data_IF_830859867857
#
_entry.id   IF_830859867857
#
_cell.length_a   1.000
_cell.length_b   1.000
_cell.length_c   1.000
_cell.angle_alpha   90.00
_cell.angle_beta   90.00
_cell.angle_gamma   90.00
#
_symmetry.space_group_name_H-M   'P 1'
#
loop_
_entity.id
_entity.type
_entity.pdbx_description
1 polymer ?
#
# COMPACT_ATOMS: atom_id res chain seq x y z
N UNK A 1 -3.72 54.60 16.59
CA UNK A 1 -4.55 54.15 18.12
C UNK A 1 -5.00 52.78 17.89
N UNK A 2 -4.02 51.93 18.05
CA UNK A 2 -2.53 51.57 18.32
C UNK A 2 -2.40 50.26 18.21
N UNK A 3 -1.75 49.35 16.94
CA UNK A 3 -1.60 48.15 17.19
C UNK A 3 -0.90 47.83 17.03
N UNK A 4 0.43 47.97 18.07
CA UNK A 4 2.12 48.21 18.99
C UNK A 4 2.09 47.15 19.54
N UNK A 5 2.30 46.09 20.01
CA UNK A 5 2.68 45.52 21.14
C UNK A 5 2.54 43.89 21.20
N UNK A 6 3.77 43.28 19.97
CA UNK A 6 3.20 42.27 19.98
C UNK A 6 5.10 41.79 19.19
N UNK A 7 5.79 42.15 18.55
CA UNK A 7 7.27 42.01 18.70
C UNK A 7 8.10 41.93 19.53
N UNK A 8 7.88 42.47 21.04
CA UNK A 8 9.22 42.65 21.79
C UNK A 8 9.53 41.45 22.62
N UNK A 9 8.83 40.38 22.25
CA UNK A 9 9.46 39.15 22.82
C UNK A 9 10.75 37.89 22.27
N UNK A 10 10.89 38.34 21.24
CA UNK A 10 11.72 37.53 20.52
C UNK A 10 12.60 38.19 19.61
N UNK A 11 13.28 38.94 20.61
CA UNK A 11 14.62 39.66 20.45
C UNK A 11 15.79 39.44 21.56
N UNK A 12 15.63 38.69 22.52
CA UNK A 12 16.31 38.76 23.71
C UNK A 12 17.16 37.38 23.41
N UNK A 13 17.70 37.09 22.72
CA UNK A 13 18.59 35.73 22.74
C UNK A 13 19.85 35.36 21.73
N UNK A 14 20.18 36.70 21.45
CA UNK A 14 21.95 36.80 20.47
C UNK A 14 22.05 37.69 21.25
N UNK A 15 23.82 37.64 21.53
CA UNK A 15 24.62 38.36 22.21
C UNK A 15 24.64 37.63 24.03
N UNK A 16 26.17 37.22 24.25
CA UNK A 16 27.31 37.43 23.67
C UNK A 16 28.23 37.41 24.76
N UNK A 17 28.99 36.43 24.70
CA UNK A 17 30.24 36.35 25.72
C UNK A 17 31.09 35.02 25.43
N UNK A 18 32.74 34.48 24.75
CA UNK A 18 33.54 35.33 24.81
C UNK A 18 34.35 35.09 25.62
N UNK A 19 35.31 34.26 25.59
CA UNK A 19 36.58 33.81 26.86
C UNK A 19 37.74 33.56 25.51
N UNK A 20 39.24 33.72 26.29
CA UNK A 20 40.00 33.45 24.92
C UNK A 20 40.92 32.60 24.65
N UNK A 21 41.38 32.82 23.12
CA UNK A 21 42.47 31.74 22.88
C UNK A 21 43.84 31.83 23.75
N UNK A 22 44.47 30.79 23.76
CA UNK A 22 46.16 30.61 24.44
C UNK A 22 46.80 30.27 23.15
N UNK A 23 47.96 30.55 23.21
CA UNK A 23 48.89 30.13 21.65
C UNK A 23 49.69 29.13 21.92
N UNK A 24 50.68 28.59 20.66
CA UNK A 24 51.81 28.23 20.36
C UNK A 24 51.87 26.81 20.59
N UNK A 25 51.84 25.64 19.51
CA UNK A 25 53.05 25.57 19.09
C UNK A 25 53.46 25.57 17.86
N UNK A 26 54.57 26.05 17.52
CA UNK A 26 54.74 25.86 15.91
C UNK A 26 55.54 24.41 15.63
N UNK A 27 55.62 23.82 14.04
CA UNK A 27 55.98 23.27 13.64
C UNK A 27 56.04 23.63 12.29
N UNK A 28 57.75 23.95 11.78
CA UNK A 28 57.18 24.32 10.35
C UNK A 28 57.69 23.23 9.05
N UNK A 29 57.71 23.31 7.73
CA UNK A 29 58.32 23.17 6.90
C UNK A 29 57.78 21.40 6.21
N UNK A 30 58.43 22.11 4.68
CA UNK A 30 58.95 20.76 3.43
C UNK A 30 57.94 20.57 2.84
N UNK A 31 57.29 21.20 2.06
CA UNK A 31 57.51 20.60 0.06
C UNK A 31 57.83 19.51 -0.54
N UNK A 32 57.51 19.21 -1.66
CA UNK A 32 57.16 18.07 -2.76
C UNK A 32 56.30 17.21 -2.44
N UNK A 33 55.47 16.89 -3.39
CA UNK A 33 55.12 16.76 -4.62
C UNK A 33 56.37 15.76 -5.63
N UNK A 34 54.97 14.76 -6.41
CA UNK A 34 55.50 14.63 -7.73
C UNK A 34 56.28 12.98 -7.74
N UNK A 35 55.82 12.54 -9.09
CA UNK A 35 56.57 11.09 -9.23
C UNK A 35 56.48 9.85 -9.32
N UNK A 36 56.76 8.84 -10.41
CA UNK A 36 56.95 7.51 -10.83
C UNK A 36 55.67 6.22 -9.53
N UNK A 37 55.30 5.32 -10.06
CA UNK A 37 54.99 4.30 -11.59
C UNK A 37 56.17 3.39 -11.43
N UNK A 38 55.57 2.26 -11.78
CA UNK A 38 55.90 0.69 -12.04
C UNK A 38 57.46 0.00 -11.16
N UNK A 39 56.37 -1.22 -10.90
CA UNK A 39 57.26 -1.94 -10.79
C UNK A 39 56.85 -3.56 -11.18
N UNK A 40 56.96 -4.38 -12.40
CA UNK A 40 56.67 -5.15 -13.07
C UNK A 40 58.21 -6.19 -12.67
N UNK A 41 57.53 -7.52 -12.38
CA UNK A 41 58.31 -8.97 -12.49
C UNK A 41 57.82 -10.28 -11.61
N UNK A 42 57.27 -10.92 -11.98
CA UNK A 42 57.17 -11.58 -13.42
C UNK A 42 58.67 -12.90 -13.21
N UNK A 43 58.31 -13.99 -12.81
CA UNK A 43 59.40 -15.46 -12.97
C UNK A 43 58.06 -16.54 -12.57
N UNK A 44 58.49 -17.16 -13.30
CA UNK A 44 57.86 -18.90 -13.24
C UNK A 44 59.04 -19.86 -13.99
N UNK A 45 58.94 -21.31 -14.12
CA UNK A 45 58.51 -22.08 -12.85
C UNK A 45 59.24 -23.31 -13.00
N UNK A 46 58.50 -25.02 -12.16
CA UNK A 46 59.13 -25.83 -12.65
C UNK A 46 59.71 -27.08 -11.84
N UNK A 47 58.96 -28.38 -11.96
CA UNK A 47 59.90 -29.39 -10.96
C UNK A 47 60.37 -29.56 -9.73
N UNK A 48 60.39 -30.90 -8.89
CA UNK A 48 60.13 -31.78 -9.28
C UNK A 48 59.66 -33.07 -8.15
N UNK A 49 58.72 -34.28 -8.00
CA UNK A 49 58.52 -35.02 -7.42
C UNK A 49 58.86 -36.17 -6.26
N UNK A 50 59.20 -37.08 -5.69
CA UNK A 50 58.99 -37.80 -4.70
C UNK A 50 59.53 -37.61 -3.54
N UNK A 51 59.09 -38.28 -2.46
CA UNK A 51 58.64 -39.80 -1.84
C UNK A 51 58.35 -40.10 -0.96
N UNK A 52 57.73 -41.35 0.18
CA UNK A 52 57.19 -42.67 -0.18
C UNK A 52 56.52 -42.84 1.26
N UNK A 53 55.28 -43.54 0.74
CA UNK A 53 54.56 -44.81 1.91
C UNK A 53 54.73 -44.40 3.56
N UNK A 54 53.41 -44.88 3.96
CA UNK A 54 53.08 -46.48 4.45
C UNK A 54 51.64 -46.82 4.67
N UNK A 55 51.34 -48.13 4.59
CA UNK A 55 50.56 -48.71 4.99
C UNK A 55 48.56 -48.86 4.50
N UNK A 56 48.08 -49.73 4.20
CA UNK A 56 47.30 -50.99 4.27
C UNK A 56 47.35 -51.28 6.13
N UNK A 57 45.86 -52.04 6.27
CA UNK A 57 45.40 -53.00 5.28
C UNK A 57 43.53 -53.80 5.79
N UNK A 58 42.90 -53.45 5.25
CA UNK A 58 42.24 -55.32 5.06
C UNK A 58 41.21 -55.28 4.25
N UNK A 59 40.43 -56.60 3.83
CA UNK A 59 39.56 -57.42 2.97
C UNK A 59 39.41 -58.59 3.29
N UNK A 60 38.48 -59.20 3.32
CA UNK A 60 37.04 -59.23 2.57
C UNK A 60 35.85 -59.84 2.74
N UNK A 61 35.27 -60.15 2.29
CA UNK A 61 33.84 -60.99 2.15
C UNK A 61 33.56 -61.06 1.08
N UNK A 62 33.01 -62.00 0.29
CA UNK A 62 32.15 -62.48 -0.94
C UNK A 62 31.18 -63.56 -0.48
N UNK A 63 29.79 -64.07 -0.56
CA UNK A 63 29.37 -64.77 -0.89
C UNK A 63 27.97 -64.94 -1.56
N UNK A 64 28.10 -65.53 -2.55
CA UNK A 64 26.24 -65.46 -3.79
C UNK A 64 26.25 -67.47 -3.21
N UNK A 65 25.10 -67.60 -3.74
CA UNK A 65 24.21 -67.26 -5.12
C UNK A 65 22.67 -67.77 -4.45
N UNK A 66 21.16 -67.72 -5.79
CA UNK A 66 20.30 -67.64 -6.01
C UNK A 66 19.12 -67.34 -4.85
N UNK A 67 17.73 -67.09 -5.68
CA UNK A 67 17.24 -67.83 -6.11
C UNK A 67 16.28 -67.35 -7.24
N UNK A 68 16.02 -68.16 -8.50
CA UNK A 68 14.86 -67.86 -9.35
C UNK A 68 13.96 -67.74 -8.66
N UNK A 69 12.66 -66.84 -9.19
CA UNK A 69 11.47 -67.81 -9.98
C UNK A 69 10.15 -66.56 -10.32
N UNK A 70 9.84 -67.22 -11.28
CA UNK A 70 8.91 -66.75 -11.87
C UNK A 70 7.48 -66.63 -11.22
N UNK A 71 6.98 -65.72 -11.57
CA UNK A 71 5.08 -66.02 -12.10
C UNK A 71 4.47 -64.73 -12.27
N UNK A 72 4.04 -64.67 -13.61
CA UNK A 72 2.94 -63.88 -14.14
C UNK A 72 1.25 -64.53 -14.16
N UNK A 73 0.30 -64.27 -13.82
CA UNK A 73 -0.67 -64.83 -14.46
C UNK A 73 -2.25 -64.32 -13.89
N UNK A 74 -2.77 -63.48 -14.42
CA UNK A 74 -3.71 -62.84 -14.48
C UNK A 74 -5.23 -63.97 -13.90
N UNK A 75 -6.14 -63.38 -13.71
CA UNK A 75 -7.26 -62.98 -13.12
C UNK A 75 -8.41 -62.33 -12.45
N UNK A 76 -9.64 -62.14 -13.00
CA UNK A 76 -10.48 -60.92 -12.46
C UNK A 76 -11.16 -61.92 -11.08
N UNK A 77 -11.35 -60.51 -10.52
CA UNK A 77 -13.08 -60.51 -9.45
C UNK A 77 -13.65 -59.04 -9.41
N UNK A 78 -14.95 -59.33 -9.85
CA UNK A 78 -15.90 -57.86 -9.20
C UNK A 78 -16.05 -58.14 -7.48
N UNK A 79 -15.62 -56.94 -7.17
CA UNK A 79 -17.00 -56.89 -5.40
C UNK A 79 -17.24 -55.15 -5.35
N UNK A 80 -18.77 -55.44 -5.66
CA UNK A 80 -19.59 -55.12 -4.44
C UNK A 80 -19.39 -53.69 -3.80
N UNK A 81 -19.94 -52.31 -4.59
CA UNK A 81 -19.70 -51.36 -3.59
C UNK A 81 -20.63 -51.28 -2.71
N UNK A 82 -20.47 -51.00 -1.33
CA UNK A 82 -21.12 -51.30 -0.16
C UNK A 82 -21.79 -49.65 -0.11
N UNK A 83 -23.13 -49.93 0.26
CA UNK A 83 -23.84 -48.98 0.10
C UNK A 83 -23.89 -47.79 1.54
N UNK A 84 -24.29 -46.92 1.61
CA UNK A 84 -23.83 -45.77 2.89
C UNK A 84 -25.37 -46.07 3.40
N UNK A 85 -25.04 -46.69 4.80
CA UNK A 85 -25.85 -47.05 5.41
C UNK A 85 -26.32 -46.16 6.68
N UNK A 86 -27.25 -45.28 6.35
CA UNK A 86 -28.20 -44.93 7.96
C UNK A 86 -27.55 -44.00 8.67
N UNK A 87 -27.38 -42.99 8.59
CA UNK A 87 -27.25 -41.84 9.58
C UNK A 87 -28.61 -41.89 10.26
N UNK A 88 -28.62 -42.31 11.65
CA UNK A 88 -29.38 -42.06 12.20
C UNK A 88 -28.50 -41.79 13.86
N UNK A 89 -29.79 -40.81 15.08
CA UNK A 89 -29.46 -40.71 16.26
C UNK A 89 -27.43 -39.95 16.41
N UNK A 90 -27.38 -39.20 15.77
CA UNK A 90 -26.63 -38.15 16.46
C UNK A 90 -27.02 -37.87 17.86
N UNK A 91 -26.68 -38.38 18.83
CA UNK A 91 -27.99 -37.81 20.27
C UNK A 91 -27.25 -36.49 20.77
N UNK A 92 -28.17 -35.36 20.84
CA UNK A 92 -27.96 -34.49 21.72
C UNK A 92 -27.70 -34.73 23.46
N UNK A 93 -26.47 -34.47 23.31
CA UNK A 93 -25.99 -34.65 24.81
C UNK A 93 -24.66 -33.84 25.13
N UNK A 94 -25.22 -32.98 26.56
CA UNK A 94 -23.86 -32.03 26.58
C UNK A 94 -22.93 -31.38 26.28
N UNK A 95 -23.71 -30.12 25.53
CA UNK A 95 -23.68 -28.74 25.63
C UNK A 95 -23.05 -28.18 27.12
N UNK A 96 -22.49 -28.49 27.89
CA UNK A 96 -22.61 -27.60 29.12
C UNK A 96 -23.68 -26.06 29.22
N UNK A 97 -24.09 -26.22 30.45
CA UNK A 97 -25.19 -25.03 30.47
C UNK A 97 -24.52 -23.67 30.30
N UNK A 98 -24.97 -22.87 29.48
CA UNK A 98 -24.16 -21.63 29.07
C UNK A 98 -24.31 -21.01 30.07
N UNK A 99 -24.07 -20.58 31.14
CA UNK A 99 -24.02 -20.02 32.15
C UNK A 99 -24.36 -18.26 31.97
N UNK A 100 -25.42 -17.88 32.52
CA UNK A 100 -25.86 -16.41 32.21
C UNK A 100 -25.02 -15.47 32.27
N UNK A 101 -25.26 -13.98 31.33
CA UNK A 101 -24.46 -13.33 31.39
C UNK A 101 -24.45 -12.37 32.69
N UNK A 102 -25.66 -12.27 33.38
CA UNK A 102 -25.86 -12.08 34.49
C UNK A 102 -25.52 -12.20 35.37
N UNK A 103 -25.54 -13.93 35.72
CA UNK A 103 -24.74 -14.90 36.81
C UNK A 103 -23.17 -14.83 36.96
N UNK A 104 -22.55 -14.82 35.09
CA UNK A 104 -21.11 -14.51 35.21
C UNK A 104 -20.99 -12.93 35.71
N UNK A 105 -21.57 -11.95 35.55
CA UNK A 105 -21.18 -10.56 36.02
C UNK A 105 -21.37 -10.67 37.20
N UNK A 106 -22.25 -11.25 37.95
CA UNK A 106 -22.50 -11.45 39.44
C UNK A 106 -21.57 -12.48 40.46
N UNK A 107 -20.61 -13.27 39.65
CA UNK A 107 -19.50 -14.10 40.29
C UNK A 107 -18.22 -13.23 39.98
N UNK A 108 -17.86 -11.90 39.51
CA UNK A 108 -16.86 -11.07 38.81
C UNK A 108 -17.18 -10.10 39.59
N UNK A 109 -17.69 -9.18 40.79
CA UNK A 109 -17.22 -8.20 41.61
C UNK A 109 -16.21 -7.33 41.27
N UNK A 110 -15.20 -7.99 40.65
CA UNK A 110 -13.72 -7.26 40.56
C UNK A 110 -13.28 -6.38 39.45
N UNK A 111 -14.38 -6.54 38.86
CA UNK A 111 -14.91 -5.75 37.80
C UNK A 111 -15.24 -4.00 38.20
N UNK A 112 -14.04 -2.43 37.66
CA UNK A 112 -14.36 -1.82 38.24
C UNK A 112 -15.67 -1.12 37.32
N UNK A 113 -16.60 -0.13 38.42
CA UNK A 113 -17.89 -0.41 38.00
C UNK A 113 -17.82 0.85 37.08
N UNK A 114 -17.99 0.64 35.98
CA UNK A 114 -18.74 1.90 35.16
C UNK A 114 -19.19 2.95 35.88
N UNK A 115 -18.86 4.22 36.11
CA UNK A 115 -20.00 5.23 36.59
C UNK A 115 -21.25 5.37 35.81
N UNK A 116 -21.94 4.50 35.45
CA UNK A 116 -23.87 5.06 35.08
C UNK A 116 -23.99 5.68 35.80
N UNK A 117 -24.09 6.98 35.13
CA UNK A 117 -24.48 8.23 35.75
C UNK A 117 -26.18 8.58 35.16
N UNK A 118 -27.43 8.68 36.18
CA UNK A 118 -28.85 8.99 35.38
C UNK A 118 -28.76 10.17 34.67
N UNK A 119 -29.04 10.76 33.49
CA UNK A 119 -29.75 11.93 33.03
C UNK A 119 -31.25 12.14 33.68
N UNK A 120 -31.39 12.93 34.77
CA UNK A 120 -32.25 13.87 35.18
C UNK A 120 -32.27 15.03 34.96
N UNK A 121 -33.59 15.55 34.35
CA UNK A 121 -33.59 17.22 33.96
C UNK A 121 -33.84 17.76 35.04
N UNK A 122 -33.22 18.80 35.52
CA UNK A 122 -33.73 19.59 36.38
C UNK A 122 -33.57 21.42 36.25
N UNK A 123 -33.77 22.27 36.26
CA UNK A 123 -34.18 23.63 35.92
C UNK A 123 -32.61 24.07 36.25
N UNK A 124 -32.53 25.74 35.54
CA UNK A 124 -31.60 26.72 36.13
C UNK A 124 -31.32 26.80 37.44
N UNK A 125 -30.36 27.47 38.24
CA UNK A 125 -30.19 28.39 39.50
C UNK A 125 -28.76 28.93 38.35
N UNK A 126 -28.24 30.03 39.77
CA UNK A 126 -27.43 30.76 38.73
C UNK A 126 -26.81 31.76 39.96
N UNK A 127 -25.64 32.27 39.79
CA UNK A 127 -24.08 32.91 40.13
C UNK A 127 -23.72 31.59 41.99
N UNK A 128 -21.97 31.53 41.09
CA UNK A 128 -21.43 31.12 42.03
C UNK A 128 -20.07 31.31 41.21
N UNK A 129 -19.03 32.01 41.00
CA UNK A 129 -18.42 32.08 40.25
C UNK A 129 -16.76 31.48 41.24
N UNK A 130 -16.34 29.85 41.03
CA UNK A 130 -15.08 29.89 41.85
C UNK A 130 -13.83 29.84 40.73
N UNK A 131 -12.84 29.90 41.12
CA UNK A 131 -11.47 30.22 39.76
C UNK A 131 -11.23 29.22 38.97
N UNK A 132 -11.42 28.86 37.75
CA UNK A 132 -10.88 28.47 36.82
C UNK A 132 -10.41 27.49 36.68
N UNK A 133 -11.44 26.21 36.92
CA UNK A 133 -11.28 24.50 36.33
C UNK A 133 -11.19 24.91 35.13
N UNK A 134 -10.15 24.89 34.33
CA UNK A 134 -9.57 24.96 33.14
C UNK A 134 -10.55 23.56 32.15
N UNK A 135 -11.24 23.99 31.58
CA UNK A 135 -12.24 22.73 31.08
C UNK A 135 -10.69 21.80 29.53
N UNK A 136 -10.38 20.85 30.01
CA UNK A 136 -9.88 19.74 29.38
C UNK A 136 -9.92 19.46 27.80
N UNK A 137 -9.40 20.29 27.12
CA UNK A 137 -9.65 20.66 25.55
C UNK A 137 -9.46 18.91 25.55
N UNK A 138 -10.09 18.50 24.29
CA UNK A 138 -10.41 17.91 23.00
C UNK A 138 -8.78 17.46 22.49
N UNK A 139 -8.15 16.21 22.61
CA UNK A 139 -7.30 16.00 21.95
C UNK A 139 -7.23 15.27 20.46
N UNK A 140 -7.39 16.29 19.93
CA UNK A 140 -7.64 15.72 18.19
C UNK A 140 -6.31 14.99 17.61
N UNK A 141 -6.07 14.14 17.41
CA UNK A 141 -5.05 13.28 16.99
C UNK A 141 -4.44 13.60 15.71
N UNK A 142 -4.51 14.66 14.75
CA UNK A 142 -4.46 14.94 13.57
C UNK A 142 -2.61 15.22 13.44
N UNK A 143 -2.04 15.38 14.35
CA UNK A 143 -0.34 15.27 14.13
C UNK A 143 0.26 13.60 14.64
N UNK A 144 -0.51 13.32 15.42
CA UNK A 144 -0.04 11.81 15.60
C UNK A 144 -0.47 10.73 14.64
N UNK A 145 -1.47 10.58 13.83
CA UNK A 145 -1.79 10.60 12.57
C UNK A 145 -1.23 10.60 11.56
N UNK A 146 -0.96 12.21 10.99
CA UNK A 146 -0.19 12.61 10.20
C UNK A 146 1.80 11.46 9.86
N UNK A 147 1.71 11.77 11.61
CA UNK A 147 3.49 11.61 11.68
C UNK A 147 3.65 10.33 11.62
N UNK A 148 2.85 9.40 12.11
CA UNK A 148 2.36 7.57 11.80
C UNK A 148 2.57 7.01 10.35
N UNK A 149 1.57 7.69 9.80
CA UNK A 149 1.34 7.86 8.29
C UNK A 149 2.96 8.06 7.48
N UNK A 150 3.74 8.95 7.86
CA UNK A 150 4.85 9.40 6.75
C UNK A 150 6.25 8.86 7.63
N UNK A 151 6.20 8.63 8.96
CA UNK A 151 7.20 7.49 9.36
C UNK A 151 7.02 5.71 8.39
N UNK A 152 5.62 5.68 8.33
CA UNK A 152 5.04 4.16 8.00
C UNK A 152 5.64 4.42 5.96
N UNK A 153 5.67 5.33 4.98
CA UNK A 153 5.60 5.71 4.45
C UNK A 153 7.12 5.85 3.91
N UNK A 154 7.87 6.11 4.52
CA UNK A 154 9.35 5.79 4.46
C UNK A 154 10.32 4.90 5.58
N UNK A 155 9.59 3.73 5.75
CA UNK A 155 10.03 2.49 7.06
C UNK A 155 10.88 3.00 7.88
N UNK A 156 10.50 4.01 8.54
CA UNK A 156 11.14 5.23 9.97
C UNK A 156 11.03 4.19 11.07
N UNK A 157 11.56 3.53 11.63
CA UNK A 157 11.38 3.19 13.25
C UNK A 157 10.87 3.96 13.89
N UNK A 158 9.84 4.04 15.00
CA UNK A 158 9.49 4.96 15.74
C UNK A 158 9.11 4.72 17.29
N UNK A 159 9.89 5.10 18.27
CA UNK A 159 10.27 4.80 20.01
C UNK A 159 9.71 5.89 20.44
N UNK A 160 8.57 5.89 21.28
CA UNK A 160 7.62 6.88 22.24
C UNK A 160 8.62 6.87 23.64
N UNK A 161 9.27 7.26 24.66
CA UNK A 161 9.37 7.71 25.95
C UNK A 161 8.87 8.52 27.07
N UNK A 162 8.42 8.05 27.97
CA UNK A 162 7.81 8.76 28.99
C UNK A 162 8.46 8.75 30.48
N UNK A 163 8.54 9.98 31.08
CA UNK A 163 8.92 10.08 32.17
C UNK A 163 7.66 10.92 32.53
N UNK A 164 7.15 9.85 34.06
CA UNK A 164 6.23 9.78 34.33
C UNK A 164 6.73 9.60 36.35
N UNK A 165 6.94 10.91 36.67
CA UNK A 165 7.14 10.86 38.45
C UNK A 165 5.28 10.80 38.96
N UNK A 166 4.94 9.70 38.79
CA UNK A 166 3.55 9.31 39.68
C UNK A 166 2.94 9.15 38.36
N UNK A 167 1.20 9.95 38.93
CA UNK A 167 0.11 9.73 37.72
C UNK A 167 0.48 10.56 36.73
N UNK A 168 0.94 12.07 36.55
CA UNK A 168 0.97 12.46 35.46
C UNK A 168 2.40 12.53 34.42
N UNK A 169 2.18 12.63 33.29
CA UNK A 169 3.37 12.94 32.25
C UNK A 169 3.99 13.97 32.67
N UNK A 170 5.29 14.39 32.76
CA UNK A 170 6.61 15.32 33.37
C UNK A 170 6.94 15.62 31.46
N UNK A 171 7.75 14.21 30.98
CA UNK A 171 8.71 14.73 29.82
C UNK A 171 8.02 13.36 28.92
N UNK A 172 8.26 13.48 27.47
CA UNK A 172 8.02 12.86 26.59
C UNK A 172 8.66 12.71 25.75
N UNK A 173 9.60 12.27 24.97
CA UNK A 173 10.24 11.62 24.07
C UNK A 173 10.03 10.92 22.84
N UNK A 174 10.09 11.34 21.52
CA UNK A 174 9.79 10.49 20.17
C UNK A 174 11.52 10.75 19.59
N UNK A 175 12.00 9.29 19.17
CA UNK A 175 12.57 9.16 18.25
C UNK A 175 12.59 8.30 17.21
N UNK A 176 12.91 9.00 16.09
CA UNK A 176 12.45 8.73 14.74
C UNK A 176 13.90 8.92 13.63
N UNK A 177 14.19 7.70 13.38
CA UNK A 177 15.81 7.40 12.61
C UNK A 177 16.46 8.06 14.09
N UNK A 178 17.66 8.84 13.49
CA UNK A 178 18.52 9.41 14.26
C UNK A 178 18.35 10.80 14.74
N UNK A 179 16.72 11.46 14.55
CA UNK A 179 16.31 12.59 15.24
C UNK A 179 15.61 11.75 16.38
N UNK A 180 15.54 12.49 17.42
CA UNK A 180 15.15 12.53 18.98
C UNK A 180 14.91 14.28 18.99
N UNK A 181 12.97 14.11 19.75
CA UNK A 181 12.96 15.54 20.18
C UNK A 181 12.41 15.06 21.51
N UNK A 182 12.54 15.85 22.38
CA UNK A 182 11.99 15.56 23.83
C UNK A 182 11.01 17.18 23.99
N UNK A 183 10.03 16.81 24.87
CA UNK A 183 9.31 17.85 25.18
C UNK A 183 9.06 17.66 26.74
N UNK A 184 9.03 18.92 27.16
CA UNK A 184 8.62 18.63 28.53
C UNK A 184 6.99 19.55 28.97
N UNK A 185 6.34 19.13 29.66
CA UNK A 185 4.88 19.58 30.37
C UNK A 185 4.03 19.19 30.87
N UNK A 186 3.41 19.52 32.15
CA UNK A 186 2.59 18.63 32.85
C UNK A 186 1.31 18.40 31.74
N UNK A 187 1.39 16.86 31.71
CA UNK A 187 0.33 16.38 30.99
C UNK A 187 -0.94 15.49 31.23
N UNK A 188 -2.20 15.79 31.53
CA UNK A 188 -3.09 15.10 32.19
C UNK A 188 -3.21 13.70 31.79
N UNK A 189 -2.93 13.36 30.43
CA UNK A 189 -2.71 11.97 29.76
C UNK A 189 -1.52 11.35 28.70
N UNK A 190 -0.96 10.62 28.41
CA UNK A 190 0.25 10.13 27.41
C UNK A 190 -0.65 9.74 25.72
N UNK A 191 -2.03 10.30 25.76
CA UNK A 191 -2.47 10.65 24.84
C UNK A 191 -2.15 12.35 24.42
N UNK A 192 -2.11 13.14 25.05
CA UNK A 192 -1.98 14.62 25.18
C UNK A 192 -0.76 14.62 25.06
N UNK A 193 0.50 14.30 25.23
CA UNK A 193 1.65 13.91 25.47
C UNK A 193 2.08 13.64 24.19
N UNK A 194 1.48 12.45 23.47
CA UNK A 194 1.95 12.29 21.85
C UNK A 194 1.58 13.13 21.05
N UNK A 195 0.57 13.71 20.99
CA UNK A 195 0.07 14.82 19.80
C UNK A 195 0.61 16.09 19.63
N UNK A 196 0.74 16.47 21.60
CA UNK A 196 2.25 18.06 21.62
C UNK A 196 3.39 17.28 20.82
N UNK A 197 4.11 16.27 21.10
CA UNK A 197 5.35 15.57 20.90
C UNK A 197 5.49 15.49 19.52
N UNK A 198 4.26 15.10 18.77
CA UNK A 198 4.06 14.80 17.67
C UNK A 198 3.65 15.94 17.07
N UNK A 199 3.08 16.91 16.94
CA UNK A 199 2.92 18.36 16.84
C UNK A 199 4.05 19.23 16.00
N UNK A 200 5.18 19.18 17.40
CA UNK A 200 6.80 19.55 17.63
C UNK A 200 7.87 18.21 16.79
N UNK A 201 7.86 17.22 16.36
CA UNK A 201 8.38 16.74 15.91
C UNK A 201 8.17 16.57 14.38
N UNK A 202 6.77 16.81 13.73
CA UNK A 202 6.12 16.81 12.15
C UNK A 202 6.87 17.96 11.52
N UNK A 203 7.52 18.65 11.73
CA UNK A 203 8.19 19.77 10.86
C UNK A 203 10.10 19.00 10.44
N UNK A 204 10.00 18.32 11.76
CA UNK A 204 11.94 17.85 11.57
C UNK A 204 11.63 16.51 10.70
N UNK A 205 10.10 15.71 10.05
CA UNK A 205 9.49 14.62 9.61
C UNK A 205 9.43 14.91 8.49
N UNK A 206 8.86 16.27 8.18
CA UNK A 206 8.48 16.50 6.82
C UNK A 206 9.87 17.01 6.44
N UNK A 207 11.17 18.07 6.23
CA UNK A 207 12.41 17.98 5.91
C UNK A 207 13.04 16.82 5.98
N UNK A 208 12.92 15.50 6.35
CA UNK A 208 13.06 14.25 6.38
C UNK A 208 12.75 13.57 5.15
N UNK A 209 11.35 13.68 4.96
CA UNK A 209 10.30 13.83 3.47
C UNK A 209 11.10 14.54 2.42
N UNK A 210 11.29 15.22 2.34
CA UNK A 210 11.97 16.21 1.19
C UNK A 210 13.19 15.93 1.29
N UNK A 211 14.38 15.85 1.68
CA UNK A 211 15.78 15.40 1.85
C UNK A 211 15.38 13.65 0.74
N UNK A 212 14.14 12.85 1.44
CA UNK A 212 14.40 11.36 0.83
C UNK A 212 14.22 11.43 0.02
N UNK A 213 12.69 11.91 -0.65
CA UNK A 213 12.65 12.31 -1.84
C UNK A 213 13.27 12.91 -2.92
N UNK A 214 13.75 14.03 -2.41
CA UNK A 214 14.88 14.18 -3.47
C UNK A 214 16.29 13.21 -3.43
N UNK A 215 16.68 12.84 -2.96
CA UNK A 215 17.70 11.43 -3.51
C UNK A 215 16.92 10.35 -4.34
N UNK A 216 15.98 10.55 -3.81
CA UNK A 216 14.99 9.09 -4.78
C UNK A 216 15.51 9.38 -6.08
N UNK A 217 14.97 11.09 -6.72
CA UNK A 217 14.85 11.07 -7.99
C UNK A 217 16.20 10.32 -8.82
N UNK A 218 17.21 10.04 -8.87
CA UNK A 218 18.46 9.60 -9.29
C UNK A 218 18.90 8.32 -9.04
N UNK A 219 18.90 8.05 -7.82
CA UNK A 219 19.26 6.26 -7.82
C UNK A 219 18.12 5.73 -7.35
N UNK A 220 18.49 4.13 -7.94
CA UNK A 220 18.43 3.10 -7.74
C UNK A 220 16.80 2.36 -7.41
N UNK A 221 15.78 1.69 -9.24
CA UNK A 221 14.42 1.82 -8.97
C UNK A 221 13.88 0.23 -8.42
N UNK A 222 14.20 0.48 -7.31
CA UNK A 222 14.00 -0.89 -5.94
C UNK A 222 12.62 -1.34 -6.19
N UNK A 223 12.00 -2.51 -6.33
CA UNK A 223 10.71 -2.65 -7.17
C UNK A 223 9.65 -2.51 -5.86
N UNK A 224 8.75 -1.51 -5.85
CA UNK A 224 7.18 -1.33 -5.28
C UNK A 224 6.86 -2.52 -4.40
N UNK A 225 6.45 -2.40 -2.99
CA UNK A 225 5.90 -3.23 -2.67
C UNK A 225 4.72 -3.33 -2.44
N UNK A 226 4.29 -3.39 -3.96
CA UNK A 226 2.85 -4.15 -4.11
C UNK A 226 2.90 -5.85 -3.88
N UNK A 227 1.90 -5.75 -2.80
CA UNK A 227 1.60 -7.22 -1.83
C UNK A 227 1.35 -8.26 -3.27
N UNK A 228 1.76 -9.74 -2.67
CA UNK A 228 0.66 -10.49 -3.29
C UNK A 228 1.08 -11.20 -4.73
N UNK A 229 1.53 -10.35 -5.39
CA UNK A 229 1.96 -10.21 -7.01
C UNK A 229 2.55 -11.81 -7.49
N UNK A 230 3.38 -12.39 -6.54
CA UNK A 230 4.06 -13.30 -7.10
C UNK A 230 3.36 -14.86 -6.49
N UNK A 231 2.14 -14.71 -5.44
CA UNK A 231 1.65 -16.01 -4.87
C UNK A 231 0.26 -15.94 -6.39
N UNK A 232 -0.08 -14.85 -6.56
CA UNK A 232 -1.35 -14.95 -7.41
C UNK A 232 -1.14 -15.23 -9.03
N UNK A 233 0.13 -14.73 -8.96
CA UNK A 233 0.41 -15.32 -10.15
C UNK A 233 0.85 -17.16 -10.46
N UNK A 234 1.62 -17.55 -9.52
CA UNK A 234 1.14 -18.99 -9.39
C UNK A 234 -0.46 -19.59 -9.58
N UNK A 235 -1.21 -18.72 -8.77
CA UNK A 235 -2.26 -19.47 -8.77
C UNK A 235 -3.08 -19.51 -10.04
N UNK A 236 -3.06 -18.60 -10.96
CA UNK A 236 -3.51 -18.39 -12.04
C UNK A 236 -2.80 -19.12 -13.43
N UNK A 237 -1.06 -19.18 -13.35
CA UNK A 237 -0.82 -20.55 -13.65
C UNK A 237 -1.41 -21.52 -13.65
N UNK A 238 -1.34 -22.18 -12.61
CA UNK A 238 -1.85 -23.09 -12.07
C UNK A 238 -3.42 -23.51 -12.71
N UNK A 239 -3.95 -22.46 -12.43
CA UNK A 239 -5.32 -22.41 -13.09
C UNK A 239 -5.86 -22.51 -14.36
N UNK A 240 -4.98 -21.66 -15.37
CA UNK A 240 -4.82 -21.54 -16.73
C UNK A 240 -3.97 -23.21 -17.05
N UNK A 241 -3.54 -23.72 -16.75
CA UNK A 241 -2.67 -25.24 -17.41
C UNK A 241 -3.94 -26.31 -16.66
N UNK A 242 -4.43 -25.74 -15.85
CA UNK A 242 -5.33 -27.25 -15.26
C UNK A 242 -4.69 -27.80 -14.47
N UNK A 243 -3.47 -27.35 -13.67
CA UNK A 243 -2.61 -27.96 -12.81
C UNK A 243 -3.39 -28.08 -11.68
N UNK A 244 -2.76 -28.96 -9.84
CA UNK A 244 -2.97 -28.86 -9.15
C UNK A 244 -2.36 -27.52 -8.53
N UNK A 245 -3.44 -26.73 -7.44
CA UNK A 245 -2.92 -25.28 -6.72
C UNK A 245 -1.55 -25.69 -6.00
N UNK A 246 -0.73 -24.65 -5.83
CA UNK A 246 0.44 -24.51 -5.47
C UNK A 246 0.57 -24.48 -4.06
N UNK A 247 1.32 -25.57 -3.39
CA UNK A 247 1.03 -25.97 -2.40
C UNK A 247 2.28 -25.14 -1.54
N UNK A 248 2.17 -24.21 -0.26
CA UNK A 248 2.80 -23.65 0.22
C UNK A 248 3.09 -24.11 2.31
N UNK A 249 4.32 -24.94 2.38
CA UNK A 249 4.98 -25.14 3.76
C UNK A 249 5.40 -23.85 4.13
N UNK A 250 4.58 -23.35 5.47
CA UNK A 250 5.31 -22.57 6.51
C UNK A 250 5.96 -22.94 7.52
N UNK A 251 7.24 -22.33 7.79
CA UNK A 251 7.92 -22.76 8.67
C UNK A 251 8.08 -21.69 9.81
N UNK A 252 8.58 -22.00 11.36
CA UNK A 252 8.59 -20.60 11.92
C UNK A 252 9.78 -21.36 13.07
N UNK A 253 10.58 -20.29 13.22
CA UNK A 253 11.25 -20.12 14.38
C UNK A 253 10.81 -20.11 15.94
N UNK A 254 10.94 -21.17 16.64
CA UNK A 254 10.36 -21.50 17.66
C UNK A 254 11.03 -20.18 19.17
N UNK A 255 12.24 -19.68 19.00
CA UNK A 255 12.77 -18.78 19.46
C UNK A 255 12.02 -17.67 19.11
N UNK A 256 12.52 -16.62 20.26
CA UNK A 256 12.28 -15.35 19.68
C UNK A 256 13.32 -14.32 19.21
N UNK A 257 13.91 -13.47 18.15
CA UNK A 257 12.26 -12.80 17.52
C UNK A 257 12.11 -14.05 16.69
N UNK A 258 10.28 -14.17 16.49
CA UNK A 258 10.32 -14.96 15.26
C UNK A 258 10.65 -14.70 13.79
N UNK A 259 11.01 -15.56 13.07
CA UNK A 259 11.57 -15.67 11.82
C UNK A 259 10.48 -16.37 11.23
N UNK A 260 10.02 -16.55 10.13
CA UNK A 260 9.56 -17.11 9.53
C UNK A 260 10.15 -17.98 7.73
N UNK A 261 10.15 -19.09 7.93
CA UNK A 261 10.62 -19.50 6.55
C UNK A 261 9.81 -20.33 5.74
N UNK A 262 9.68 -20.46 4.18
CA UNK A 262 8.31 -20.89 3.29
C UNK A 262 9.33 -21.20 2.33
N UNK A 263 8.12 -22.40 1.89
CA UNK A 263 8.46 -23.31 0.35
C UNK A 263 7.31 -23.62 -0.01
N UNK A 264 7.66 -23.65 -1.54
CA UNK A 264 6.11 -24.07 -2.39
C UNK A 264 6.40 -25.04 -3.14
N UNK A 265 6.14 -26.14 -3.59
CA UNK A 265 5.73 -26.85 -4.21
C UNK A 265 4.46 -26.51 -5.94
N UNK A 266 4.69 -26.72 -6.86
CA UNK A 266 3.88 -26.48 -8.08
C UNK A 266 4.01 -28.44 -8.48
N UNK A 267 2.60 -28.46 -9.60
CA UNK A 267 2.53 -30.23 -9.86
C UNK A 267 2.99 -30.04 -10.93
N UNK A 268 3.68 -29.85 -11.85
CA UNK A 268 4.95 -29.47 -13.07
C UNK A 268 5.82 -29.39 -12.64
N UNK A 269 7.12 -29.04 -11.69
CA UNK A 269 7.76 -28.46 -11.36
C UNK A 269 8.71 -29.42 -10.65
N UNK A 270 9.97 -29.26 -10.64
CA UNK A 270 11.06 -30.49 -9.67
C UNK A 270 10.90 -30.47 -8.28
N UNK A 271 11.22 -32.10 -8.15
CA UNK A 271 11.09 -32.81 -6.90
C UNK A 271 11.28 -31.90 -5.59
N UNK A 272 12.35 -30.99 -5.57
CA UNK A 272 12.49 -30.38 -4.57
C UNK A 272 11.91 -28.80 -4.37
N UNK A 273 11.51 -28.57 -3.73
CA UNK A 273 10.26 -27.52 -3.30
C UNK A 273 11.38 -25.91 -3.71
N UNK A 274 10.77 -24.69 -4.06
CA UNK A 274 10.65 -23.59 -4.33
C UNK A 274 10.41 -22.49 -3.07
N UNK A 275 12.03 -21.72 -2.78
CA UNK A 275 12.02 -21.20 -1.46
C UNK A 275 13.24 -21.74 -0.72
N UNK A 276 13.17 -21.75 0.85
CA UNK A 276 14.15 -22.48 1.06
C UNK A 276 13.71 -22.45 2.65
N UNK A 277 13.98 -23.72 3.48
CA UNK A 277 13.85 -23.99 5.02
C UNK A 277 14.52 -23.29 5.99
N UNK A 278 15.71 -22.53 5.69
CA UNK A 278 16.91 -22.13 6.33
C UNK A 278 16.53 -20.45 5.99
N UNK A 279 15.94 -19.60 5.28
CA UNK A 279 15.81 -18.34 4.81
C UNK A 279 14.82 -17.45 5.73
N UNK A 280 15.31 -16.87 6.76
CA UNK A 280 14.78 -16.85 7.48
C UNK A 280 14.19 -15.11 7.02
N UNK A 281 13.07 -14.69 7.37
CA UNK A 281 12.00 -13.58 7.16
C UNK A 281 11.48 -12.64 8.05
N UNK A 282 11.35 -11.93 8.49
CA UNK A 282 10.63 -11.18 9.71
C UNK A 282 9.05 -11.11 9.58
N UNK A 283 8.48 -11.72 8.25
CA UNK A 283 7.12 -12.00 7.72
C UNK A 283 6.77 -13.33 6.97
N UNK A 284 5.61 -13.94 7.66
CA UNK A 284 4.76 -14.63 6.48
C UNK A 284 4.68 -14.47 4.96
N UNK A 285 4.39 -13.20 4.90
CA UNK A 285 4.15 -12.89 3.60
C UNK A 285 5.01 -12.60 2.97
N UNK A 286 6.54 -12.21 3.45
CA UNK A 286 7.55 -12.17 2.67
C UNK A 286 8.03 -13.01 2.21
N UNK A 287 8.32 -14.35 3.34
CA UNK A 287 8.95 -15.66 3.24
C UNK A 287 8.07 -16.42 1.85
N UNK A 288 6.77 -16.50 2.33
CA UNK A 288 5.54 -16.71 1.04
C UNK A 288 6.09 -16.11 -0.98
N UNK A 289 6.61 -14.52 -0.62
CA UNK A 289 6.57 -14.28 -1.66
C UNK A 289 8.07 -14.26 -2.09
N UNK A 290 8.84 -15.07 -1.33
CA UNK A 290 10.47 -14.98 -1.74
C UNK A 290 10.00 -16.37 -2.42
N UNK A 291 9.48 -17.67 -1.40
CA UNK A 291 9.31 -18.83 -2.17
C UNK A 291 8.57 -18.61 -3.83
N UNK A 292 7.47 -17.83 -3.52
CA UNK A 292 6.77 -17.84 -5.25
C UNK A 292 7.48 -16.91 -6.02
N UNK A 293 8.26 -15.76 -5.70
CA UNK A 293 9.37 -15.67 -7.02
C UNK A 293 10.21 -16.55 -7.33
N UNK A 294 10.44 -17.43 -6.63
CA UNK A 294 11.67 -18.28 -6.66
C UNK A 294 11.00 -19.63 -8.07
N UNK A 295 9.70 -19.68 -7.77
CA UNK A 295 9.06 -20.89 -8.60
C UNK A 295 8.20 -19.73 -9.92
N UNK A 296 8.27 -18.75 -9.80
CA UNK A 296 7.58 -18.15 -11.10
C UNK A 296 9.10 -18.33 -12.12
N UNK A 297 10.08 -17.98 -11.68
CA UNK A 297 11.96 -17.50 -11.83
C UNK A 297 11.54 -18.69 -12.86
N UNK A 298 12.06 -19.80 -12.00
CA UNK A 298 12.15 -21.36 -12.51
C UNK A 298 11.39 -21.39 -13.61
N UNK A 299 9.56 -21.19 -13.64
CA UNK A 299 8.57 -21.53 -14.46
C UNK A 299 9.19 -20.72 -15.92
N UNK A 300 9.48 -19.46 -16.07
CA UNK A 300 10.12 -18.85 -16.43
C UNK A 300 11.57 -19.24 -17.34
N UNK A 301 12.26 -19.79 -16.90
CA UNK A 301 13.49 -20.44 -17.45
C UNK A 301 13.09 -21.83 -17.90
N UNK A 302 11.79 -22.08 -18.07
CA UNK A 302 11.27 -23.30 -18.63
C UNK A 302 10.59 -22.73 -20.20
N UNK A 303 10.09 -21.93 -20.05
CA UNK A 303 9.43 -21.17 -21.04
C UNK A 303 7.80 -21.54 -21.06
N UNK A 304 7.61 -21.98 -19.99
CA UNK A 304 6.07 -21.99 -19.10
C UNK A 304 5.36 -20.95 -18.96
N UNK A 305 5.81 -20.22 -18.37
CA UNK A 305 5.42 -19.02 -17.98
C UNK A 305 6.10 -18.19 -19.02
N UNK A 306 5.31 -16.91 -19.85
CA UNK A 306 5.69 -15.82 -20.67
C UNK A 306 6.19 -14.55 -19.53
N UNK A 307 7.53 -14.17 -20.22
CA UNK A 307 8.15 -13.22 -19.24
C UNK A 307 7.00 -12.09 -19.23
N UNK A 308 6.93 -11.70 -17.65
CA UNK A 308 5.88 -10.24 -17.33
C UNK A 308 6.48 -9.34 -18.28
N UNK A 309 5.60 -8.58 -19.49
CA UNK A 309 6.50 -7.74 -20.08
C UNK A 309 6.72 -6.24 -19.20
N UNK A 310 8.20 -6.28 -19.31
CA UNK A 310 9.45 -5.09 -18.99
C UNK A 310 8.51 -4.35 -17.92
N UNK A 311 8.27 -4.28 -16.78
CA UNK A 311 7.42 -3.44 -15.95
C UNK A 311 7.74 -1.75 -16.61
N UNK A 312 7.00 -1.44 -17.55
CA UNK A 312 6.73 -0.31 -17.83
C UNK A 312 6.21 0.85 -17.01
N UNK A 313 6.87 1.39 -15.82
CA UNK A 313 6.97 1.88 -14.89
C UNK A 313 6.66 3.42 -16.08
N UNK A 314 4.91 3.46 -15.68
CA UNK A 314 4.45 5.17 -16.55
C UNK A 314 5.40 6.34 -15.78
N UNK A 315 6.40 6.18 -16.35
CA UNK A 315 6.92 7.77 -16.18
C UNK A 315 5.94 8.58 -16.11
N UNK A 316 5.53 9.53 -14.85
CA UNK A 316 4.39 10.23 -14.34
C UNK A 316 5.02 11.54 -15.05
N UNK A 317 4.49 11.70 -16.77
CA UNK A 317 5.60 12.63 -17.56
C UNK A 317 4.56 14.10 -17.22
N UNK A 318 5.17 14.45 -15.85
CA UNK A 318 4.60 15.95 -15.49
C UNK A 318 5.12 16.83 -16.59
N UNK A 319 4.64 17.14 -17.87
CA UNK A 319 4.23 18.07 -18.26
C UNK A 319 6.32 18.89 -18.60
N UNK A 320 5.94 18.76 -20.01
CA UNK A 320 6.42 19.48 -21.00
C UNK A 320 6.21 19.97 -22.63
N UNK A 321 5.07 21.35 -21.99
CA UNK A 321 4.86 22.18 -23.41
C UNK A 321 5.96 22.36 -24.39
N UNK A 322 5.96 22.04 -25.31
CA UNK A 322 6.19 23.30 -26.41
C UNK A 322 5.67 22.45 -28.01
N UNK A 323 5.95 23.49 -28.50
CA UNK A 323 5.80 23.01 -30.31
C UNK A 323 5.12 22.19 -31.49
N UNK A 324 4.49 22.91 -32.28
CA UNK A 324 4.11 22.71 -33.64
C UNK A 324 5.15 22.23 -34.31
N UNK A 325 4.96 21.21 -35.24
CA UNK A 325 5.42 21.28 -36.86
C UNK A 325 3.90 20.68 -37.31
N UNK A 326 3.77 20.55 -38.75
CA UNK A 326 3.07 19.93 -39.50
C UNK A 326 3.25 18.37 -40.27
N UNK A 327 2.22 17.99 -40.40
CA UNK A 327 2.46 16.93 -41.95
C UNK A 327 2.48 15.70 -41.77
N UNK A 328 0.73 14.85 -41.90
CA UNK A 328 0.93 14.28 -43.20
C UNK A 328 -0.40 14.01 -43.53
N UNK A 329 -0.63 13.89 -44.97
CA UNK A 329 -2.54 13.22 -45.00
C UNK A 329 -2.27 12.13 -46.02
N UNK A 330 -3.10 11.11 -45.82
CA UNK A 330 -3.26 9.65 -46.47
C UNK A 330 -3.84 8.81 -45.71
N UNK A 331 -5.10 8.42 -45.71
CA UNK A 331 -5.97 8.38 -46.69
C UNK A 331 -5.62 7.38 -47.40
N UNK A 332 -6.14 6.01 -47.46
CA UNK A 332 -5.76 4.96 -48.43
C UNK A 332 -7.37 3.99 -47.40
N UNK A 333 -7.97 3.48 -48.38
CA UNK A 333 -9.26 2.98 -47.60
C UNK A 333 -9.31 1.14 -47.73
N UNK A 334 -10.13 0.46 -46.82
CA UNK A 334 -11.02 -0.87 -47.56
C UNK A 334 -10.28 -1.86 -46.58
N UNK A 335 -10.89 -3.08 -46.37
CA UNK A 335 -10.78 -4.41 -46.17
C UNK A 335 -11.24 -4.51 -44.77
N UNK A 336 -12.73 -5.15 -44.69
CA UNK A 336 -13.07 -5.58 -43.12
C UNK A 336 -11.79 -6.75 -42.71
N UNK A 337 -11.51 -7.22 -41.12
CA UNK A 337 -10.76 -8.50 -41.26
C UNK A 337 -10.83 -7.88 -39.41
N UNK A 338 -11.26 -9.59 -39.03
CA UNK A 338 -11.70 -9.78 -38.05
C UNK A 338 -10.55 -9.81 -36.87
N UNK A 339 -9.94 -8.47 -36.14
CA UNK A 339 -9.00 -8.31 -35.53
C UNK A 339 -9.07 -8.86 -33.64
N UNK A 340 -8.78 -9.84 -33.32
CA UNK A 340 -8.92 -9.91 -32.54
C UNK A 340 -7.53 -9.49 -31.28
N UNK A 341 -6.84 -8.59 -32.03
CA UNK A 341 -5.84 -7.30 -31.22
C UNK A 341 -6.96 -6.28 -31.04
N UNK A 342 -8.25 -6.44 -30.17
CA UNK A 342 -8.69 -5.02 -29.53
C UNK A 342 -7.89 -4.64 -28.11
N UNK A 343 -7.37 -3.51 -28.42
CA UNK A 343 -6.09 -3.06 -27.31
C UNK A 343 -7.52 -2.88 -25.70
N UNK A 344 -6.55 -3.33 -24.72
CA UNK A 344 -7.48 -3.59 -23.81
C UNK A 344 -8.15 -1.99 -23.36
N UNK A 345 -9.72 -2.20 -23.07
CA UNK A 345 -10.67 -1.80 -23.26
C UNK A 345 -10.48 -0.79 -21.72
N UNK A 346 -10.13 0.54 -22.37
CA UNK A 346 -9.47 1.94 -21.30
C UNK A 346 -10.57 2.35 -20.28
N UNK A 347 -10.34 2.58 -19.06
CA UNK A 347 -11.11 2.17 -18.61
C UNK A 347 -12.23 3.64 -18.33
N UNK A 348 -13.50 3.52 -18.58
CA UNK A 348 -14.88 4.27 -18.80
C UNK A 348 -14.31 5.79 -18.24
N UNK A 349 -13.58 6.02 -17.16
CA UNK A 349 -13.25 7.43 -16.47
C UNK A 349 -12.18 7.91 -16.82
N UNK A 350 -11.16 7.01 -17.65
CA UNK A 350 -10.42 7.83 -18.69
C UNK A 350 -11.03 8.07 -19.77
N UNK A 351 -11.91 7.51 -20.17
CA UNK A 351 -12.17 7.67 -21.81
C UNK A 351 -13.24 9.31 -21.72
N UNK A 352 -14.33 9.22 -20.22
CA UNK A 352 -14.58 10.43 -19.86
C UNK A 352 -13.76 11.69 -20.16
N UNK A 353 -12.51 11.53 -19.65
CA UNK A 353 -11.81 12.48 -19.27
C UNK A 353 -10.83 12.95 -20.98
N UNK A 354 -10.37 11.92 -21.26
CA UNK A 354 -10.01 12.12 -22.88
C UNK A 354 -10.48 12.69 -23.68
N UNK A 355 -11.97 12.36 -24.02
CA UNK A 355 -13.11 13.36 -24.74
C UNK A 355 -13.59 14.45 -24.36
N UNK A 356 -13.33 14.51 -22.97
CA UNK A 356 -13.55 16.26 -22.18
C UNK A 356 -12.75 17.13 -22.77
N UNK A 357 -11.07 16.90 -22.68
CA UNK A 357 -9.97 17.00 -23.31
C UNK A 357 -10.50 17.85 -24.55
N UNK A 358 -10.66 16.34 -25.37
CA UNK A 358 -10.78 16.64 -26.72
C UNK A 358 -11.75 17.17 -27.34
N UNK A 359 -12.67 17.94 -26.56
CA UNK A 359 -13.90 19.10 -26.65
C UNK A 359 -13.28 20.02 -26.13
N UNK A 360 -12.42 20.42 -25.39
CA UNK A 360 -11.44 21.36 -24.52
C UNK A 360 -12.36 22.02 -23.42
N UNK A 361 -12.52 20.80 -23.30
CA UNK A 361 -13.47 20.90 -21.45
C UNK A 361 -12.21 20.66 -20.34
N UNK A 362 -12.48 21.09 -19.06
CA UNK A 362 -12.03 20.82 -17.96
C UNK A 362 -12.12 19.60 -17.22
N UNK A 363 -11.41 18.81 -16.27
CA UNK A 363 -11.34 17.77 -15.83
C UNK A 363 -12.86 17.56 -15.06
N UNK A 364 -13.63 16.63 -15.58
CA UNK A 364 -14.87 16.64 -15.03
C UNK A 364 -15.27 16.21 -13.49
N UNK A 365 -15.65 16.66 -12.63
CA UNK A 365 -15.07 16.17 -11.06
C UNK A 365 -16.43 15.62 -10.30
N UNK A 366 -16.20 14.35 -10.19
CA UNK A 366 -17.11 12.99 -9.44
C UNK A 366 -17.41 13.36 -8.28
N UNK A 367 -18.90 13.73 -7.84
CA UNK A 367 -19.35 14.01 -6.87
C UNK A 367 -19.98 12.90 -6.45
N UNK A 368 -19.68 11.52 -5.25
CA UNK A 368 -20.46 10.73 -4.90
C UNK A 368 -21.13 10.83 -2.94
N UNK A 369 -21.99 10.93 -2.91
CA UNK A 369 -23.00 10.77 -1.81
C UNK A 369 -23.33 9.70 -1.30
N UNK A 370 -23.36 8.96 -0.32
CA UNK A 370 -24.05 8.18 0.13
C UNK A 370 -25.88 7.98 0.40
N UNK A 371 -26.62 7.26 -0.85
CA UNK A 371 -27.66 7.39 -1.27
C UNK A 371 -28.41 7.80 0.34
N UNK A 372 -29.10 8.79 0.29
CA UNK A 372 -30.47 9.11 1.63
C UNK A 372 -30.95 7.65 1.96
N UNK A 373 -30.71 7.51 3.21
CA UNK A 373 -32.53 6.58 3.51
C UNK A 373 -33.94 7.15 3.12
N UNK A 374 -34.44 6.47 2.75
CA UNK A 374 -35.89 6.72 2.24
C UNK A 374 -36.74 7.90 3.08
N UNK A 375 -37.67 8.29 2.41
CA UNK A 375 -38.21 9.78 3.42
C UNK A 375 -38.99 9.09 4.54
N UNK A 376 -38.86 9.99 5.42
CA UNK A 376 -40.01 9.41 6.68
C UNK A 376 -41.22 8.85 6.88
N UNK A 377 -41.16 7.05 7.01
CA UNK A 377 -42.53 6.45 6.55
C UNK A 377 -42.58 4.84 6.31
N UNK A 378 -41.16 4.59 5.17
CA UNK A 378 -40.80 3.49 4.81
C UNK A 378 -39.84 2.76 5.99
N UNK A 379 -40.26 2.19 6.98
CA UNK A 379 -39.05 1.35 7.89
C UNK A 379 -38.72 0.09 7.14
N UNK A 380 -37.55 0.20 6.25
CA UNK A 380 -36.76 -0.64 6.14
C UNK A 380 -35.97 -1.69 7.01
N UNK A 381 -35.81 -3.09 6.32
CA UNK A 381 -35.04 -3.81 7.56
C UNK A 381 -33.84 -2.85 7.77
N UNK A 382 -33.46 -3.61 9.02
CA UNK A 382 -31.91 -3.09 9.54
C UNK A 382 -30.58 -3.49 9.24
N UNK A 383 -30.56 -4.66 8.09
CA UNK A 383 -29.77 -4.60 7.12
C UNK A 383 -29.12 -3.94 6.37
N UNK A 384 -30.28 -2.94 5.90
CA UNK A 384 -29.83 -2.30 4.20
C UNK A 384 -29.28 -0.82 5.14
N UNK A 385 -29.03 -0.39 5.99
CA UNK A 385 -28.38 0.77 6.77
C UNK A 385 -26.85 0.96 6.24
N UNK A 386 -26.00 0.24 6.22
CA UNK A 386 -24.80 -0.10 6.59
C UNK A 386 -24.42 0.52 4.74
N UNK A 387 -24.68 1.57 4.67
CA UNK A 387 -24.12 2.52 3.54
C UNK A 387 -23.79 2.08 1.70
N UNK A 388 -24.68 0.77 1.87
CA UNK A 388 -24.54 0.22 0.31
C UNK A 388 -24.75 0.92 -0.85
N UNK A 389 -25.45 1.67 -0.78
CA UNK A 389 -26.16 2.51 -2.13
C UNK A 389 -25.61 3.73 -2.22
N UNK A 390 -25.16 4.41 -3.27
CA UNK A 390 -24.36 5.36 -3.66
C UNK A 390 -25.30 6.24 -4.59
N UNK A 391 -25.42 7.34 -4.51
CA UNK A 391 -25.99 8.55 -5.18
C UNK A 391 -24.46 8.88 -6.03
N UNK A 392 -24.48 9.14 -7.15
CA UNK A 392 -22.99 9.71 -7.78
C UNK A 392 -23.23 10.10 -9.21
N UNK A 393 -22.93 11.41 -9.20
CA UNK A 393 -23.28 11.98 -10.42
C UNK A 393 -21.81 13.14 -11.19
N UNK A 394 -21.39 14.16 -11.86
CA UNK A 394 -20.04 14.71 -12.10
C UNK A 394 -20.80 16.31 -12.48
N UNK A 395 -19.71 16.89 -12.21
CA UNK A 395 -20.34 18.34 -12.55
C UNK A 395 -18.96 18.78 -13.10
N UNK A 396 -18.83 19.67 -14.07
CA UNK A 396 -18.23 20.17 -15.28
C UNK A 396 -17.90 21.62 -14.17
N UNK A 397 -16.61 22.84 -14.68
CA UNK A 397 -16.87 24.25 -14.06
C UNK A 397 -17.57 24.86 -14.68
N UNK A 398 -17.66 26.02 -13.74
CA UNK A 398 -18.83 27.62 -14.61
C UNK A 398 -18.04 28.02 -15.51
N UNK A 399 -16.12 27.31 -15.68
CA UNK A 399 -16.38 27.80 -17.22
C UNK A 399 -16.53 26.63 -18.76
N UNK A 400 -16.46 25.93 -18.34
CA UNK A 400 -17.13 24.60 -19.30
C UNK A 400 -18.31 25.13 -19.64
N UNK A 401 -19.17 25.34 -18.46
CA UNK A 401 -20.81 25.20 -18.43
C UNK A 401 -21.18 26.26 -19.10
N UNK A 402 -20.47 27.84 -19.11
CA UNK A 402 -20.79 29.05 -19.70
C UNK A 402 -20.38 28.89 -21.54
N UNK A 403 -19.81 27.97 -21.52
CA UNK A 403 -19.46 27.86 -23.23
C UNK A 403 -20.18 26.76 -23.56
N UNK A 404 -20.81 26.09 -22.84
CA UNK A 404 -21.49 24.61 -23.41
C UNK A 404 -22.80 24.31 -22.48
N UNK A 405 -23.82 25.30 -22.52
CA UNK A 405 -25.03 25.05 -21.35
C UNK A 405 -25.35 23.45 -21.32
N UNK A 406 -25.10 22.86 -22.18
CA UNK A 406 -25.91 21.52 -22.20
C UNK A 406 -24.92 20.92 -21.04
N UNK A 407 -23.81 21.35 -20.38
CA UNK A 407 -23.13 20.97 -19.57
C UNK A 407 -23.99 20.93 -18.17
N UNK A 408 -25.07 21.64 -17.97
CA UNK A 408 -24.91 22.58 -16.81
C UNK A 408 -26.08 21.63 -15.87
N UNK A 409 -25.65 22.02 -14.25
CA UNK A 409 -25.66 20.81 -13.24
C UNK A 409 -25.07 19.56 -12.80
N UNK A 410 -25.69 18.82 -12.58
CA UNK A 410 -25.37 16.97 -12.38
C UNK A 410 -25.57 15.90 -13.30
N UNK A 411 -24.59 16.78 -14.41
CA UNK A 411 -24.92 15.18 -15.11
C UNK A 411 -24.11 13.71 -15.06
N UNK A 412 -25.29 12.62 -16.21
CA UNK A 412 -24.55 11.84 -15.42
C UNK A 412 -24.71 10.57 -14.35
N UNK A 413 -25.83 11.73 -13.78
CA UNK A 413 -26.90 11.66 -12.39
C UNK A 413 -27.32 9.80 -11.75
N UNK A 414 -26.26 9.06 -11.27
CA UNK A 414 -27.03 7.48 -10.93
C UNK A 414 -27.37 8.00 -9.48
N UNK A 415 -28.52 7.47 -8.98
CA UNK A 415 -28.93 7.05 -7.85
C UNK A 415 -29.36 5.50 -7.27
N UNK A 416 -29.00 4.89 -6.07
CA UNK A 416 -29.13 3.61 -5.22
C UNK A 416 -28.19 2.83 -5.93
N UNK A 417 -27.06 2.86 -6.53
CA UNK A 417 -26.04 2.29 -7.13
C UNK A 417 -25.44 1.60 -5.87
N UNK A 418 -25.55 0.19 -5.67
CA UNK A 418 -25.30 -0.49 -4.80
C UNK A 418 -23.44 -0.64 -5.26
N UNK A 419 -22.47 -0.30 -4.54
CA UNK A 419 -21.13 0.17 -4.12
C UNK A 419 -20.31 1.23 -5.39
N UNK A 420 -19.78 2.02 -4.86
CA UNK A 420 -19.10 2.83 -5.42
C UNK A 420 -18.18 2.81 -6.81
N UNK A 421 -17.58 1.80 -6.97
CA UNK A 421 -16.73 1.02 -8.32
C UNK A 421 -18.30 1.34 -9.28
N UNK A 422 -19.50 0.75 -9.18
CA UNK A 422 -20.45 0.15 -10.09
C UNK A 422 -21.05 1.72 -10.28
N UNK A 423 -21.37 2.35 -9.09
CA UNK A 423 -21.96 3.88 -9.49
C UNK A 423 -21.02 4.58 -10.39
N UNK A 424 -19.80 5.01 -10.29
CA UNK A 424 -18.90 4.83 -10.74
C UNK A 424 -19.07 4.87 -12.47
N UNK A 425 -18.83 3.57 -13.00
CA UNK A 425 -19.32 2.95 -14.47
C UNK A 425 -20.14 3.30 -14.65
N UNK A 426 -21.21 3.33 -14.07
CA UNK A 426 -22.78 3.77 -14.58
C UNK A 426 -22.57 5.31 -15.10
N UNK A 427 -22.49 6.34 -14.08
CA UNK A 427 -22.09 7.41 -14.31
C UNK A 427 -21.39 7.55 -15.14
N UNK A 428 -19.97 6.95 -15.57
CA UNK A 428 -19.28 7.42 -16.73
C UNK A 428 -19.83 7.13 -17.84
N UNK A 429 -21.05 6.35 -18.43
CA UNK A 429 -21.48 5.84 -19.44
C UNK A 429 -22.44 7.33 -19.90
N UNK A 430 -23.37 7.75 -18.91
CA UNK A 430 -24.30 8.32 -19.60
C UNK A 430 -23.23 9.98 -19.80
N UNK A 431 -22.42 9.78 -18.52
CA UNK A 431 -21.39 11.56 -19.32
C UNK A 431 -20.98 11.35 -20.47
N UNK A 432 -20.37 10.14 -21.29
CA UNK A 432 -19.78 9.59 -22.09
C UNK A 432 -21.28 9.56 -23.34
N UNK A 433 -21.98 9.41 -23.09
CA UNK A 433 -23.34 9.42 -24.34
C UNK A 433 -23.50 11.31 -24.63
N UNK A 434 -23.11 11.90 -23.80
CA UNK A 434 -23.79 12.79 -23.60
C UNK A 434 -22.30 14.14 -24.66
N UNK A 435 -20.95 13.89 -24.04
CA UNK A 435 -19.68 14.02 -24.65
C UNK A 435 -19.59 13.85 -25.81
N UNK A 436 -20.22 12.44 -26.35
CA UNK A 436 -20.30 11.99 -27.67
C UNK A 436 -21.29 12.55 -28.12
N UNK A 437 -22.52 13.31 -27.73
CA UNK A 437 -23.59 13.73 -28.31
C UNK A 437 -23.20 14.93 -28.88
N UNK A 438 -22.51 15.87 -27.64
CA UNK A 438 -21.59 17.62 -27.93
C UNK A 438 -20.91 17.23 -29.32
N UNK A 439 -19.94 16.26 -29.39
CA UNK A 439 -18.62 16.35 -30.51
C UNK A 439 -19.62 16.06 -31.53
N UNK A 440 -20.58 15.31 -31.72
CA UNK A 440 -21.56 15.00 -33.07
C UNK A 440 -22.34 16.22 -33.44
N UNK A 441 -23.08 17.21 -32.10
CA UNK A 441 -23.24 18.07 -32.84
C UNK A 441 -22.60 19.25 -33.43
N UNK A 442 -21.26 19.69 -32.17
CA UNK A 442 -20.37 20.48 -33.18
C UNK A 442 -20.05 19.86 -34.40
N UNK A 443 -19.66 18.86 -34.94
CA UNK A 443 -19.47 18.38 -36.05
C UNK A 443 -20.29 18.51 -37.08
N UNK A 444 -21.65 18.71 -36.77
CA UNK A 444 -22.98 18.76 -37.52
C UNK A 444 -23.19 20.60 -37.86
N UNK A 445 -22.63 21.41 -37.12
CA UNK A 445 -22.58 23.14 -37.15
C UNK A 445 -21.56 23.79 -37.53
N UNK A 446 -20.37 23.01 -38.27
CA UNK A 446 -19.68 24.04 -38.76
C UNK A 446 -19.39 25.24 -39.58
N UNK A 447 -20.38 25.68 -40.36
CA UNK A 447 -20.72 26.35 -41.42
C UNK A 447 -21.70 27.76 -41.25
N UNK A 448 -22.29 28.05 -39.99
CA UNK A 448 -23.33 29.50 -40.19
C UNK A 448 -22.81 30.44 -39.40
N UNK A 449 -21.77 30.48 -38.22
CA UNK A 449 -21.16 31.91 -37.59
C UNK A 449 -19.93 32.43 -38.06
N UNK A 450 -19.39 31.75 -39.32
CA UNK A 450 -18.54 32.67 -39.96
C UNK A 450 -18.36 33.68 -40.66
N UNK A 451 -19.80 33.86 -41.38
CA UNK A 451 -19.85 34.83 -42.44
C UNK A 451 -20.34 36.31 -41.85
N UNK A 452 -20.46 36.50 -40.65
CA UNK A 452 -20.84 37.85 -40.06
C UNK A 452 -20.17 38.77 -39.50
N UNK A 453 -18.46 38.61 -39.64
CA UNK A 453 -17.85 39.40 -39.14
C UNK A 453 -16.81 40.00 -40.13
N UNK A 454 -17.05 39.89 -41.59
CA UNK A 454 -17.02 40.78 -42.67
C UNK A 454 -17.54 42.02 -43.02
N UNK A 455 -18.46 42.13 -42.57
CA UNK A 455 -19.44 43.08 -42.88
C UNK A 455 -19.54 44.96 -42.42
N UNK A 456 -18.13 44.89 -41.50
CA UNK A 456 -18.07 46.07 -40.84
C UNK A 456 -16.78 46.22 -40.58
N UNK A 457 -16.15 47.30 -41.90
CA UNK A 457 -14.95 48.50 -42.17
C UNK A 457 -15.69 48.89 -42.95
N UNK A 458 -15.40 50.60 -42.50
CA UNK A 458 -16.21 51.53 -43.36
C UNK A 458 -15.32 52.05 -44.20
#
# INVERSE_FOLDING_TARGET
>A
MNDDSLESVLAQLRKGTSTPPTASSKHDDTKHAEQLQHRKAALTPQAEAALIEAASINKSSEMEPMSTMDSSTVLASAQTVPAPSSFQDATMHDYPALQSVDDFMKENPLLPKTRSTPLQAAKASKASEAPGVAKVAKVDPIHLIKFHDTCSKHSIAVSFDYDMPGQTCHSASVQFGERRVEVAGPWTSKKQAKEALCKIAWPQLAELDQQLSSKRKISEAQPSRVGSVGSDVLTKYAQSNRLKLPHFAETRTATAPFQFACTVRIADGPPIPFGSASDAYSSKQDAKRAAARAAVIWLRNQDKMREAPPSVKRMKTEAAQNEMLEGHTGLTQTVENIGFDAPDPTPLPKQVHDLAATLGFSPPIYESRPSSPIPPGQSLHSSEANGAFIDMHVVFSDKDTKSEPALAGQIGRVQRVHGKKKAKELCCREVLRILEQLMNDRARTPLMNSSQHLSSMP
#
